data_IF_072071136591
#
_entry.id   IF_072071136591
#
_cell.length_a   1.000
_cell.length_b   1.000
_cell.length_c   1.000
_cell.angle_alpha   90.00
_cell.angle_beta   90.00
_cell.angle_gamma   90.00
#
_symmetry.space_group_name_H-M   'P 1'
#
loop_
_entity.id
_entity.type
_entity.pdbx_description
1 polymer ?
#
# COMPACT_ATOMS: atom_id res chain seq x y z
N UNK A 1 -3.27 15.08 -1.71
CA UNK A 1 -4.08 13.09 -1.59
C UNK A 1 -3.65 13.28 -0.46
N UNK A 2 -2.22 12.51 0.03
CA UNK A 2 -1.71 11.35 0.65
C UNK A 2 -1.67 13.18 1.78
N UNK A 3 -1.50 13.07 2.90
CA UNK A 3 -1.71 13.82 4.08
C UNK A 3 -0.72 14.13 4.79
N UNK A 4 -0.07 14.75 5.51
CA UNK A 4 0.86 14.45 6.70
C UNK A 4 0.81 13.43 7.55
N UNK A 5 -0.78 13.94 7.93
CA UNK A 5 -0.98 12.55 8.81
C UNK A 5 -0.43 11.18 8.22
N UNK A 6 -0.92 11.12 6.80
CA UNK A 6 -0.25 9.64 6.30
C UNK A 6 0.92 9.43 6.28
N UNK A 7 1.71 10.00 6.21
CA UNK A 7 3.13 9.98 6.42
C UNK A 7 3.75 9.76 7.62
N UNK A 8 2.72 10.50 8.74
CA UNK A 8 3.25 10.29 10.04
C UNK A 8 3.22 8.76 10.47
N UNK A 9 2.00 8.24 9.94
CA UNK A 9 1.76 6.61 9.96
C UNK A 9 2.79 6.00 9.31
N UNK A 10 3.25 6.16 8.08
CA UNK A 10 4.15 5.06 7.65
C UNK A 10 5.36 5.39 8.52
N UNK A 11 5.48 6.37 9.13
CA UNK A 11 7.15 6.27 10.13
C UNK A 11 6.83 5.01 11.18
N UNK A 12 5.60 4.95 11.80
CA UNK A 12 5.61 4.16 12.79
C UNK A 12 5.44 2.51 12.23
N UNK A 13 5.29 1.45 12.47
CA UNK A 13 5.41 0.21 12.12
C UNK A 13 3.54 -0.28 12.48
N UNK A 14 3.17 -0.98 11.55
CA UNK A 14 2.18 -1.67 11.49
C UNK A 14 1.56 -2.70 10.48
N UNK A 15 0.56 -3.02 10.43
CA UNK A 15 0.19 -3.86 8.95
C UNK A 15 -0.32 -2.93 8.37
N UNK A 16 -0.07 -3.22 6.72
CA UNK A 16 -1.05 -2.68 5.93
C UNK A 16 -1.72 -4.03 5.22
N UNK A 17 -3.11 -3.63 5.31
CA UNK A 17 -3.82 -4.98 4.12
C UNK A 17 -3.93 -4.63 3.28
N UNK A 18 -4.05 -5.25 1.97
CA UNK A 18 -4.15 -5.01 0.45
C UNK A 18 -5.66 -5.95 0.33
N UNK A 19 -6.51 -5.59 -0.50
CA UNK A 19 -7.41 -5.72 -0.93
C UNK A 19 -7.48 -5.48 -2.38
N UNK A 20 -7.77 -6.76 -2.96
CA UNK A 20 -8.35 -6.84 -4.62
C UNK A 20 -8.93 -7.68 -4.64
N UNK A 21 -10.06 -7.96 -6.05
CA UNK A 21 -10.98 -8.00 -5.94
C UNK A 21 -11.13 -9.38 -7.55
N UNK A 22 -11.83 -10.57 -6.62
CA UNK A 22 -11.73 -12.14 -7.31
C UNK A 22 -13.14 -11.89 -7.79
N UNK A 23 -13.49 -12.90 -8.85
CA UNK A 23 -14.58 -13.32 -9.56
C UNK A 23 -15.91 -13.23 -8.40
N UNK A 24 -15.54 -14.30 -7.24
CA UNK A 24 -16.47 -14.23 -5.98
C UNK A 24 -16.06 -13.79 -4.99
N UNK A 25 -15.01 -13.16 -4.23
CA UNK A 25 -14.97 -12.78 -3.40
C UNK A 25 -13.40 -11.59 -3.26
N UNK A 26 -13.85 -11.02 -2.67
CA UNK A 26 -11.98 -9.94 -2.22
C UNK A 26 -11.02 -11.17 -1.63
N UNK A 27 -10.33 -10.42 -2.15
CA UNK A 27 -8.63 -11.12 -1.21
C UNK A 27 -7.69 -10.24 -0.64
N UNK A 28 -6.98 -10.60 0.34
CA UNK A 28 -6.63 -9.70 1.28
C UNK A 28 -5.62 -10.34 1.72
N UNK A 29 -4.53 -9.66 1.51
CA UNK A 29 -2.90 -9.85 2.12
C UNK A 29 -2.46 -8.72 2.97
N UNK A 30 -1.22 -9.14 3.36
CA UNK A 30 -0.97 -8.08 4.48
C UNK A 30 0.44 -7.83 4.46
N UNK A 31 0.94 -6.27 4.51
CA UNK A 31 2.35 -6.30 4.31
C UNK A 31 2.52 -4.98 5.45
N UNK A 32 3.93 -4.09 5.27
CA UNK A 32 3.91 -3.34 6.83
C UNK A 32 4.11 -1.87 5.89
N UNK A 33 3.98 -1.03 7.45
CA UNK A 33 3.70 0.18 6.99
C UNK A 33 5.72 0.55 6.17
N UNK A 34 6.37 -0.04 6.95
CA UNK A 34 7.70 0.31 6.90
C UNK A 34 7.81 -0.19 5.53
N UNK A 35 6.87 -1.09 4.47
CA UNK A 35 7.47 -1.27 3.00
C UNK A 35 7.05 -0.68 2.29
N UNK A 36 5.92 0.32 2.87
CA UNK A 36 5.81 1.33 1.71
C UNK A 36 6.33 2.50 1.15
N UNK A 37 6.81 2.57 -0.30
CA UNK A 37 7.46 3.76 -0.22
C UNK A 37 6.73 4.50 -1.55
N UNK A 38 6.50 5.79 -1.01
CA UNK A 38 5.29 6.83 -1.48
C UNK A 38 6.44 7.80 -2.53
N UNK A 39 6.10 7.52 -3.94
CA UNK A 39 6.95 8.65 -4.74
C UNK A 39 6.26 10.03 -4.75
N UNK A 40 7.19 10.88 -5.38
CA UNK A 40 6.82 12.48 -5.70
C UNK A 40 5.66 12.70 -6.24
N UNK A 41 4.72 12.18 -6.89
CA UNK A 41 4.14 12.01 -8.07
C UNK A 41 2.71 10.89 -7.15
N UNK A 42 2.75 10.86 -5.54
CA UNK A 42 1.99 9.88 -5.32
C UNK A 42 1.26 8.66 -5.32
N UNK A 43 2.17 8.02 -5.89
CA UNK A 43 2.12 6.74 -6.13
C UNK A 43 3.01 5.87 -5.01
N UNK A 44 2.19 4.75 -4.77
CA UNK A 44 3.09 3.90 -3.61
C UNK A 44 3.26 2.40 -3.96
N UNK A 45 4.68 2.75 -3.82
CA UNK A 45 5.46 0.95 -4.31
C UNK A 45 5.68 0.13 -2.94
N UNK A 46 5.49 -1.22 -3.24
CA UNK A 46 5.67 -2.29 -2.19
C UNK A 46 6.15 -3.61 -2.86
N UNK A 47 6.87 -3.72 -1.98
CA UNK A 47 7.75 -5.36 -2.60
C UNK A 47 6.98 -6.54 -2.12
N UNK A 48 6.80 -7.05 -3.31
CA UNK A 48 6.07 -8.35 -3.84
C UNK A 48 7.04 -9.74 -3.89
N UNK A 49 6.11 -10.30 -2.57
CA UNK A 49 7.37 -11.81 -3.17
C UNK A 49 5.90 -13.21 -2.96
N UNK A 50 5.98 -13.92 -3.47
CA UNK A 50 4.28 -14.78 -3.47
C UNK A 50 3.30 -13.58 -4.38
N UNK A 51 2.16 -13.46 -3.34
CA UNK A 51 1.56 -12.48 -3.52
C UNK A 51 0.40 -13.20 -4.97
N UNK A 52 0.57 -14.09 -5.47
CA UNK A 52 -0.09 -14.80 -6.60
C UNK A 52 -1.60 -14.66 -6.84
N UNK A 53 -2.78 -14.48 -5.99
CA UNK A 53 -3.54 -14.70 -5.97
C UNK A 53 -3.99 -12.98 -6.30
N UNK A 54 -3.33 -11.94 -5.66
CA UNK A 54 -3.19 -10.58 -5.55
C UNK A 54 -3.03 -10.55 -7.14
N UNK A 55 -1.99 -10.63 -7.52
CA UNK A 55 -1.52 -10.74 -8.75
C UNK A 55 -2.36 -11.26 -9.54
N UNK A 56 -2.99 -12.15 -10.16
CA UNK A 56 -4.20 -12.40 -10.74
C UNK A 56 -5.51 -11.99 -10.73
N UNK A 57 -5.87 -11.23 -9.20
CA UNK A 57 -6.35 -10.33 -9.38
C UNK A 57 -6.54 -8.91 -10.27
N UNK A 58 -5.05 -8.18 -9.58
CA UNK A 58 -5.17 -6.73 -10.73
C UNK A 58 -4.83 -7.06 -11.82
N UNK A 59 -4.50 -8.23 -12.73
CA UNK A 59 -4.46 -8.56 -13.98
C UNK A 59 -5.73 -8.37 -14.65
N UNK A 60 -6.67 -8.99 -13.80
CA UNK A 60 -8.63 -8.65 -14.12
C UNK A 60 -9.10 -7.63 -14.20
N UNK A 61 -9.03 -7.14 -12.76
CA UNK A 61 -9.61 -6.05 -11.95
C UNK A 61 -8.52 -4.95 -11.33
N UNK A 62 -7.78 -4.18 -11.92
CA UNK A 62 -6.87 -3.48 -11.73
C UNK A 62 -7.17 -2.11 -10.08
N UNK A 63 -8.19 -2.75 -9.77
CA UNK A 63 -8.75 -1.61 -8.42
C UNK A 63 -8.16 -2.55 -7.12
N UNK A 64 -7.55 -1.53 -6.39
CA UNK A 64 -7.58 -1.66 -5.13
C UNK A 64 -7.25 -0.86 -3.81
N UNK A 65 -7.61 -1.62 -2.68
CA UNK A 65 -7.42 -0.40 -0.91
C UNK A 65 -6.64 -1.11 -0.63
N UNK A 66 -5.83 -0.27 0.40
CA UNK A 66 -5.34 -0.58 0.78
C UNK A 66 -5.29 0.06 2.49
N UNK A 67 -5.62 -0.30 3.56
CA UNK A 67 -5.89 0.11 4.98
C UNK A 67 -4.59 -0.19 6.04
N UNK A 68 -4.10 1.01 6.47
CA UNK A 68 -3.27 0.70 7.54
C UNK A 68 -3.33 1.66 8.81
N UNK A 69 -2.48 1.84 9.84
CA UNK A 69 -3.11 2.29 10.80
C UNK A 69 -1.54 2.23 11.59
N UNK A 70 -1.57 3.28 12.68
CA UNK A 70 -1.01 3.30 13.87
C UNK A 70 -1.96 3.87 15.20
N UNK A 71 -1.29 3.23 16.01
CA UNK A 71 -1.73 3.55 17.43
C UNK A 71 -1.04 4.50 18.07
N UNK A 72 0.23 4.49 17.49
CA UNK A 72 0.42 5.88 17.96
C UNK A 72 0.92 7.41 17.46
N UNK A 73 -0.05 7.09 16.62
CA UNK A 73 -0.45 8.29 16.09
C UNK A 73 -1.59 8.94 16.16
N UNK A 74 -1.97 10.52 16.46
CA UNK A 74 -3.32 11.00 16.98
C UNK A 74 -3.72 11.14 15.43
N UNK A 75 -5.65 10.59 15.91
CA UNK A 75 -6.58 11.22 15.12
C UNK A 75 -6.96 12.24 15.31
N UNK A 76 -8.46 12.33 14.60
CA UNK A 76 -9.43 13.37 14.76
C UNK A 76 -9.70 14.26 16.33
N UNK A 77 -9.62 14.64 17.08
CA UNK A 77 -9.81 15.02 18.01
C UNK A 77 -8.86 14.39 19.03
N UNK A 78 -7.97 14.37 18.60
CA UNK A 78 -6.62 13.59 19.75
C UNK A 78 -7.05 12.23 20.15
N UNK A 79 -7.61 11.43 19.25
CA UNK A 79 -8.55 10.05 19.60
C UNK A 79 -7.12 9.53 19.37
N UNK A 80 -6.65 8.70 20.08
CA UNK A 80 -5.55 8.00 20.23
C UNK A 80 -5.43 6.88 19.04
N UNK A 81 -4.74 6.95 18.40
CA UNK A 81 -4.89 6.00 16.94
C UNK A 81 -5.36 6.43 15.72
N UNK A 82 -5.09 6.38 14.43
CA UNK A 82 -5.29 6.38 13.63
C UNK A 82 -4.98 5.71 12.62
N UNK A 83 -6.05 5.62 10.89
CA UNK A 83 -5.32 5.08 9.74
C UNK A 83 -6.31 5.31 8.56
N UNK A 84 -6.05 5.07 7.88
CA UNK A 84 -6.23 5.44 6.34
C UNK A 84 -6.65 4.24 5.61
N UNK A 85 -7.48 4.49 4.87
CA UNK A 85 -7.92 3.62 3.29
C UNK A 85 -7.88 4.25 2.11
N UNK A 86 -6.82 3.44 1.85
CA UNK A 86 -6.06 4.47 -0.16
C UNK A 86 -6.76 3.14 -0.69
N UNK A 87 -7.51 4.09 -1.55
CA UNK A 87 -8.04 3.18 -3.49
C UNK A 87 -7.01 3.97 -4.00
N UNK A 88 -6.86 3.27 -5.77
CA UNK A 88 -6.03 2.87 -6.37
C UNK A 88 -5.76 1.94 -7.36
N UNK A 89 -5.58 2.30 -8.52
CA UNK A 89 -5.69 1.59 -9.79
C UNK A 89 -4.25 1.01 -9.53
N UNK A 90 -3.72 -0.65 -9.79
CA UNK A 90 -2.40 -1.27 -9.10
C UNK A 90 -1.75 -2.16 -10.50
N UNK A 91 -0.86 -1.56 -10.95
CA UNK A 91 -0.10 -2.36 -11.60
C UNK A 91 1.38 -3.16 -11.25
N UNK A 92 1.72 -4.46 -11.72
CA UNK A 92 3.53 -4.68 -11.34
C UNK A 92 4.48 -3.93 -12.09
N UNK A 93 5.23 -3.83 -11.60
CA UNK A 93 6.85 -3.27 -11.93
C UNK A 93 7.70 -4.15 -11.64
N UNK A 94 8.21 -5.01 -13.08
CA UNK A 94 9.30 -5.72 -13.25
C UNK A 94 10.62 -5.55 -13.39
N UNK A 95 10.92 -4.06 -13.99
CA UNK A 95 12.15 -3.79 -14.26
C UNK A 95 12.40 -2.08 -14.05
N UNK A 96 13.10 -1.70 -14.75
CA UNK A 96 13.55 0.13 -14.68
C UNK A 96 14.30 0.42 -13.17
N UNK A 97 13.96 1.82 -12.70
CA UNK A 97 15.22 2.78 -11.85
C UNK A 97 14.17 2.24 -10.91
N UNK A 98 13.01 2.68 -10.72
CA UNK A 98 12.35 1.93 -9.50
C UNK A 98 12.22 0.89 -8.92
N UNK A 99 12.38 -0.11 -10.07
CA UNK A 99 12.23 -1.93 -9.84
C UNK A 99 14.03 -1.88 -8.75
N UNK A 100 14.83 -0.72 -9.36
CA UNK A 100 16.42 -1.81 -8.85
C UNK A 100 16.11 -0.87 -7.53
N UNK A 101 15.53 0.32 -7.12
CA UNK A 101 15.51 1.20 -6.06
C UNK A 101 15.44 0.21 -5.25
N UNK A 102 14.01 0.23 -5.66
CA UNK A 102 13.00 -1.35 -4.40
C UNK A 102 13.90 -2.52 -4.14
N UNK A 103 14.18 -2.85 -4.95
CA UNK A 103 15.05 -4.22 -4.77
C UNK A 103 16.54 -4.19 -3.80
N UNK A 104 16.87 -2.45 -4.06
CA UNK A 104 18.13 -2.29 -2.78
C UNK A 104 17.37 -2.27 -1.48
N UNK A 105 16.35 -1.73 -1.48
CA UNK A 105 15.93 -1.62 -0.51
C UNK A 105 15.49 -3.16 0.72
N UNK A 106 14.80 -3.95 -0.57
CA UNK A 106 14.09 -4.73 -0.03
C UNK A 106 14.53 -6.27 -1.10
N UNK A 107 15.32 -6.53 -0.81
CA UNK A 107 16.47 -7.55 -1.35
C UNK A 107 15.79 -9.23 -1.57
N UNK A 108 14.69 -9.70 -1.03
CA UNK A 108 13.61 -10.40 -1.03
C UNK A 108 12.48 -10.09 -2.61
N UNK A 109 12.17 -8.80 -2.93
CA UNK A 109 11.41 -9.11 -3.90
C UNK A 109 11.22 -9.46 -5.20
N UNK A 110 10.32 -9.84 -5.83
CA UNK A 110 10.45 -10.37 -7.29
C UNK A 110 9.94 -9.48 -8.23
N UNK A 111 8.94 -8.85 -7.41
CA UNK A 111 8.61 -7.62 -8.28
C UNK A 111 7.75 -6.25 -7.54
N UNK A 112 7.34 -5.54 -8.02
CA UNK A 112 7.12 -3.64 -7.34
C UNK A 112 5.37 -4.44 -7.50
N UNK A 113 4.91 -4.05 -6.73
CA UNK A 113 3.69 -3.73 -6.75
C UNK A 113 3.22 -1.89 -6.57
N UNK A 114 2.49 -1.19 -7.63
CA UNK A 114 2.53 -0.06 -7.67
C UNK A 114 1.08 0.11 -7.43
N UNK A 115 0.99 1.15 -7.14
CA UNK A 115 -0.09 1.77 -6.54
C UNK A 115 -0.43 3.39 -6.91
N UNK A 116 -1.48 3.49 -7.90
CA UNK A 116 -1.74 5.08 -8.78
C UNK A 116 -2.54 5.68 -7.40
N UNK A 117 -2.97 6.45 -6.25
CA UNK A 117 -3.50 6.79 -5.79
C UNK A 117 -4.71 7.47 -6.04
N UNK A 118 -6.12 7.03 -5.85
CA UNK A 118 -7.17 7.58 -6.31
C UNK A 118 -7.81 8.29 -5.20
N UNK A 119 -7.79 7.83 -4.07
CA UNK A 119 -8.44 8.62 -3.00
C UNK A 119 -7.53 7.81 -1.70
N UNK A 120 -7.78 9.31 -0.60
CA UNK A 120 -6.89 8.68 0.63
C UNK A 120 -8.07 9.29 1.12
N UNK A 121 -8.64 8.15 2.22
CA UNK A 121 -9.53 9.26 3.07
C UNK A 121 -8.98 8.23 4.85
N UNK A 122 -9.01 9.62 5.41
CA UNK A 122 -8.55 9.34 7.03
C UNK A 122 -9.75 8.22 8.00
N UNK A 123 -9.70 7.77 8.65
CA UNK A 123 -10.87 6.77 9.31
C UNK A 123 -10.10 7.11 10.59
N UNK A 124 -10.87 7.66 12.01
CA UNK A 124 -10.35 7.90 13.30
C UNK A 124 -9.73 8.97 13.38
#
# INVERSE_FOLDING_TARGET
MLTEKFYDVLKKEGVVSIVSWGIDEPHVVNTWNSYLVVTSDERILIPAYAMRKTEKNINHNNKVKIALGSKEVLGYKDYQGTGFVVAGDAKYIESGSEFDMMKEKFSFLTRVLEITVTSAKQML
#
